data_IF_719476853316
#
_entry.id   IF_719476853316
#
_cell.length_a   1.000
_cell.length_b   1.000
_cell.length_c   1.000
_cell.angle_alpha   90.00
_cell.angle_beta   90.00
_cell.angle_gamma   90.00
#
_symmetry.space_group_name_H-M   'P 1'
#
loop_
_entity.id
_entity.type
_entity.pdbx_description
1 polymer ?
#
# COMPACT_ATOMS: atom_id res chain seq x y z
N UNK A 1 -28.28 -2.17 -5.61
CA UNK A 1 -27.41 -0.91 -4.77
C UNK A 1 -26.92 -1.88 -3.41
N UNK A 2 -28.17 -2.45 -2.80
CA UNK A 2 -28.11 -3.30 -1.38
C UNK A 2 -26.96 -4.40 -1.38
N UNK A 3 -27.22 -5.11 -2.52
CA UNK A 3 -26.71 -6.76 -2.91
C UNK A 3 -25.03 -6.47 -3.40
N UNK A 4 -24.74 -4.72 -4.21
CA UNK A 4 -23.25 -4.88 -4.34
C UNK A 4 -22.98 -4.41 -3.13
N UNK A 5 -23.20 -3.89 -2.51
CA UNK A 5 -22.71 -2.86 -1.23
C UNK A 5 -21.99 -4.24 -0.20
N UNK A 6 -22.84 -5.34 -0.15
CA UNK A 6 -23.13 -6.35 0.77
C UNK A 6 -21.83 -7.17 -0.16
N UNK A 7 -21.16 -7.41 -0.73
CA UNK A 7 -20.14 -8.34 -1.47
C UNK A 7 -18.98 -7.50 -1.74
N UNK A 8 -18.95 -6.15 -1.34
CA UNK A 8 -18.03 -5.36 -0.73
C UNK A 8 -17.53 -5.56 0.61
N UNK A 9 -16.40 -6.89 1.08
CA UNK A 9 -15.93 -7.67 2.16
C UNK A 9 -14.82 -6.58 2.25
N UNK A 10 -14.25 -6.57 3.66
CA UNK A 10 -13.50 -5.82 4.06
C UNK A 10 -13.79 -4.62 5.13
N UNK A 11 -12.49 -4.02 4.84
CA UNK A 11 -12.52 -2.46 5.77
C UNK A 11 -13.54 -1.58 5.22
N UNK A 12 -14.67 -1.20 5.57
CA UNK A 12 -15.72 0.01 4.49
C UNK A 12 -14.93 1.12 4.56
N UNK A 13 -14.51 1.40 5.58
CA UNK A 13 -13.49 2.73 5.60
C UNK A 13 -12.73 3.18 4.33
N UNK A 14 -11.69 2.00 4.26
CA UNK A 14 -11.05 1.59 3.50
C UNK A 14 -11.47 1.81 2.01
N UNK A 15 -12.56 1.72 1.56
CA UNK A 15 -13.33 1.64 0.48
C UNK A 15 -13.93 2.82 0.08
N UNK A 16 -14.69 3.27 1.30
CA UNK A 16 -14.73 4.75 0.86
C UNK A 16 -14.28 5.65 0.63
N UNK A 17 -13.30 5.50 1.40
CA UNK A 17 -11.54 6.94 0.88
C UNK A 17 -11.39 6.44 -0.69
N UNK A 18 -11.09 5.59 -0.99
CA UNK A 18 -10.82 4.81 -2.51
C UNK A 18 -11.91 5.45 -3.60
N UNK A 19 -12.85 5.11 -3.24
CA UNK A 19 -13.36 5.68 -3.88
C UNK A 19 -13.91 7.29 -4.23
N UNK A 20 -13.96 8.04 -2.69
CA UNK A 20 -13.70 9.51 -2.78
C UNK A 20 -12.98 10.09 -3.42
N UNK A 21 -11.43 9.79 -3.24
CA UNK A 21 -10.16 9.79 -4.30
C UNK A 21 -10.24 9.59 -5.60
N UNK A 22 -10.91 8.78 -5.84
CA UNK A 22 -10.98 8.22 -7.20
C UNK A 22 -12.14 9.24 -7.89
N UNK A 23 -13.05 9.73 -7.32
CA UNK A 23 -14.20 10.50 -7.59
C UNK A 23 -13.64 12.07 -7.52
N UNK A 24 -13.27 12.58 -6.36
CA UNK A 24 -12.25 14.05 -6.46
C UNK A 24 -11.16 13.89 -7.18
N UNK A 25 -10.72 13.05 -7.91
CA UNK A 25 -9.29 13.02 -8.94
C UNK A 25 -10.15 13.77 -10.37
N UNK A 26 -11.37 13.65 -10.57
CA UNK A 26 -12.10 13.98 -11.53
C UNK A 26 -11.79 15.27 -12.65
N UNK A 27 -12.33 16.20 -11.59
CA UNK A 27 -12.11 17.81 -12.09
C UNK A 27 -10.80 18.23 -11.78
N UNK A 28 -9.70 18.17 -11.20
CA UNK A 28 -8.75 18.48 -10.65
C UNK A 28 -7.86 18.20 -12.35
N UNK A 29 -8.02 16.57 -12.38
CA UNK A 29 -7.35 16.11 -13.92
C UNK A 29 -8.08 16.72 -14.52
N UNK A 30 -9.05 16.91 -15.50
CA UNK A 30 -9.84 17.56 -16.32
C UNK A 30 -9.45 18.80 -16.29
N UNK A 31 -9.25 19.73 -15.68
CA UNK A 31 -8.87 21.19 -15.45
C UNK A 31 -7.23 20.91 -15.94
N UNK A 32 -6.42 20.13 -15.01
CA UNK A 32 -4.93 20.09 -15.64
C UNK A 32 -4.66 19.45 -17.05
N UNK A 33 -5.45 18.60 -17.65
CA UNK A 33 -5.21 18.22 -18.53
C UNK A 33 -5.27 18.75 -19.91
N UNK A 34 -6.51 19.93 -19.66
CA UNK A 34 -7.01 21.02 -21.43
C UNK A 34 -5.82 21.70 -21.52
N UNK A 35 -4.61 22.13 -20.98
CA UNK A 35 -3.19 22.70 -21.90
C UNK A 35 -2.66 21.72 -22.31
N UNK A 36 -2.54 20.45 -22.01
CA UNK A 36 -1.76 19.34 -22.84
C UNK A 36 -2.21 19.24 -23.91
N UNK A 37 -3.81 19.65 -24.70
CA UNK A 37 -4.02 19.25 -25.85
C UNK A 37 -3.38 20.24 -26.72
N UNK A 38 -3.45 21.63 -26.21
CA UNK A 38 -2.47 23.04 -27.44
C UNK A 38 -1.48 22.53 -26.98
N UNK A 39 -0.46 21.99 -26.16
CA UNK A 39 0.96 22.59 -25.67
C UNK A 39 1.70 21.09 -26.56
N UNK A 40 0.84 19.79 -26.46
CA UNK A 40 1.98 18.63 -26.90
C UNK A 40 0.91 18.56 -28.14
N UNK A 41 -0.37 18.18 -28.61
CA UNK A 41 -1.17 18.05 -29.59
C UNK A 41 -1.31 18.99 -30.52
N UNK A 42 -0.66 19.98 -30.37
CA UNK A 42 -1.05 20.71 -31.96
C UNK A 42 -1.98 21.12 -31.90
N UNK A 43 -2.81 21.62 -31.07
CA UNK A 43 -4.47 21.53 -30.93
C UNK A 43 -5.72 20.46 -31.94
N UNK A 44 -4.88 19.06 -31.94
CA UNK A 44 -5.15 18.13 -32.79
C UNK A 44 -6.44 17.35 -31.76
N UNK A 45 -5.85 17.37 -30.39
CA UNK A 45 -6.42 15.91 -29.39
C UNK A 45 -7.40 17.08 -28.60
N UNK A 46 -8.32 15.81 -28.08
CA UNK A 46 -9.32 16.46 -27.24
C UNK A 46 -8.98 16.02 -25.78
N UNK A 47 -9.46 17.21 -25.11
CA UNK A 47 -9.61 17.15 -23.47
C UNK A 47 -10.20 15.69 -22.96
N UNK A 48 -11.46 15.78 -23.61
CA UNK A 48 -12.64 14.58 -23.20
C UNK A 48 -11.77 13.08 -23.79
N UNK A 49 -11.02 12.63 -24.31
CA UNK A 49 -10.22 11.83 -24.48
C UNK A 49 -9.04 11.31 -23.35
N UNK A 50 -8.39 12.48 -23.15
CA UNK A 50 -7.79 12.57 -22.14
C UNK A 50 -8.26 12.12 -20.41
N UNK A 51 -9.99 12.85 -20.23
CA UNK A 51 -10.17 12.06 -19.21
C UNK A 51 -11.30 11.25 -19.38
N UNK A 52 -11.55 10.38 -20.47
CA UNK A 52 -12.03 9.03 -21.14
C UNK A 52 -10.76 8.26 -20.32
N UNK A 53 -9.31 8.55 -20.77
CA UNK A 53 -8.33 7.58 -20.70
C UNK A 53 -8.05 7.75 -19.07
N UNK A 54 -7.99 8.52 -18.56
CA UNK A 54 -8.19 8.69 -16.99
C UNK A 54 -9.30 7.93 -16.20
N UNK A 55 -10.73 8.25 -16.77
CA UNK A 55 -11.74 7.31 -16.08
C UNK A 55 -11.17 6.03 -16.71
N UNK A 56 -11.11 5.48 -17.43
CA UNK A 56 -10.58 4.17 -17.91
C UNK A 56 -9.23 4.00 -17.04
N UNK A 57 -8.66 4.38 -16.83
CA UNK A 57 -7.64 4.14 -15.89
C UNK A 57 -8.07 3.44 -14.43
N UNK A 58 -9.12 4.79 -13.80
CA UNK A 58 -9.30 4.51 -12.71
C UNK A 58 -10.23 2.93 -12.40
N UNK A 59 -11.08 3.11 -13.47
CA UNK A 59 -12.11 1.93 -13.84
C UNK A 59 -11.36 0.50 -13.82
N UNK A 60 -10.47 0.46 -15.11
CA UNK A 60 -9.38 -0.80 -14.39
C UNK A 60 -9.04 -1.08 -12.64
N UNK A 61 -8.64 0.17 -12.25
CA UNK A 61 -7.95 0.31 -11.51
C UNK A 61 -8.84 -0.25 -10.31
N UNK A 62 -10.06 0.24 -9.84
CA UNK A 62 -11.18 -0.31 -9.54
C UNK A 62 -11.97 -1.75 -9.49
N UNK A 63 -11.73 -1.94 -10.68
CA UNK A 63 -11.64 -3.47 -11.05
C UNK A 63 -10.90 -4.84 -10.69
N UNK A 64 -9.24 -4.30 -10.43
CA UNK A 64 -8.26 -4.94 -9.75
C UNK A 64 -8.50 -5.10 -8.45
N UNK A 65 -9.12 -3.88 -7.80
CA UNK A 65 -9.09 -3.78 -5.96
C UNK A 65 -10.14 -5.03 -5.47
N UNK A 66 -11.42 -4.42 -7.04
CA UNK A 66 -12.75 -5.71 -6.52
C UNK A 66 -12.01 -7.11 -6.87
N UNK A 67 -11.70 -7.37 -7.45
CA UNK A 67 -10.73 -8.74 -8.13
C UNK A 67 -9.75 -9.16 -7.07
N UNK A 68 -8.87 -8.74 -6.81
CA UNK A 68 -7.88 -8.90 -5.29
C UNK A 68 -8.49 -9.25 -4.24
N UNK A 69 -9.01 -8.58 -3.70
CA UNK A 69 -9.84 -8.33 -2.36
C UNK A 69 -10.69 -9.35 -1.97
N UNK A 70 -10.98 -10.23 -3.56
CA UNK A 70 -11.68 -11.49 -3.39
C UNK A 70 -10.92 -12.73 -3.34
N UNK A 71 -9.43 -12.53 -3.61
CA UNK A 71 -8.31 -13.86 -3.53
C UNK A 71 -8.07 -13.70 -1.76
N UNK A 72 -7.84 -14.86 -1.26
CA UNK A 72 -6.96 -15.07 -0.04
C UNK A 72 -5.85 -14.58 -0.55
N UNK A 73 -5.29 -13.46 0.77
CA UNK A 73 -4.01 -12.89 0.93
C UNK A 73 -2.70 -13.71 1.21
N UNK A 74 -3.01 -15.22 1.72
CA UNK A 74 -1.99 -15.99 1.58
C UNK A 74 -1.82 -16.47 0.61
N UNK A 75 -2.43 -16.39 -0.63
CA UNK A 75 -2.05 -16.73 -2.24
C UNK A 75 -0.79 -15.82 -2.28
N UNK A 76 -0.42 -14.48 -2.02
CA UNK A 76 0.21 -13.58 -2.07
C UNK A 76 1.52 -13.80 -1.82
N UNK A 77 1.60 -14.71 -0.54
CA UNK A 77 3.02 -15.58 0.16
C UNK A 77 3.27 -16.33 -0.62
N UNK A 78 2.48 -17.14 -1.46
CA UNK A 78 2.89 -18.32 -2.57
C UNK A 78 3.38 -17.73 -3.93
N UNK A 79 3.28 -16.78 -4.45
CA UNK A 79 3.04 -15.77 -5.64
C UNK A 79 4.17 -14.92 -5.58
N UNK A 80 4.89 -14.56 -4.16
CA UNK A 80 5.64 -13.14 -4.57
C UNK A 80 6.96 -13.97 -4.55
N UNK A 81 7.30 -15.40 -4.55
CA UNK A 81 8.79 -15.71 -5.16
C UNK A 81 9.25 -15.99 -6.20
N UNK A 82 7.91 -16.46 -7.37
CA UNK A 82 7.90 -16.21 -8.73
C UNK A 82 8.06 -15.08 -9.13
N UNK A 83 6.97 -13.70 -8.84
CA UNK A 83 7.03 -12.81 -8.90
C UNK A 83 8.32 -12.04 -9.36
N UNK A 84 8.81 -11.98 -7.91
CA UNK A 84 10.48 -11.65 -7.53
C UNK A 84 11.41 -12.26 -8.79
N UNK A 85 11.54 -13.08 -9.17
CA UNK A 85 12.39 -13.20 -10.15
C UNK A 85 11.95 -13.13 -11.57
N UNK A 86 10.85 -13.05 -11.45
CA UNK A 86 9.95 -12.43 -13.35
C UNK A 86 10.29 -10.78 -12.85
N UNK A 87 10.52 -10.16 -12.06
CA UNK A 87 10.44 -9.04 -12.42
C UNK A 87 11.62 -8.09 -12.30
N UNK A 88 12.61 -9.27 -11.95
CA UNK A 88 14.06 -8.86 -11.74
C UNK A 88 14.48 -8.78 -12.95
N UNK A 89 14.33 -9.47 -13.71
CA UNK A 89 14.72 -10.00 -15.81
C UNK A 89 13.88 -8.51 -16.21
N UNK A 90 12.46 -8.27 -16.11
CA UNK A 90 11.77 -7.35 -16.49
C UNK A 90 12.43 -6.00 -16.01
N UNK A 91 12.93 -5.45 -15.04
CA UNK A 91 13.51 -3.94 -14.75
C UNK A 91 14.70 -4.51 -15.94
N UNK A 92 15.64 -5.32 -15.98
CA UNK A 92 16.80 -5.10 -16.74
C UNK A 92 16.45 -4.90 -18.16
N UNK A 93 15.73 -5.59 -18.91
CA UNK A 93 14.73 -5.30 -19.92
C UNK A 93 14.18 -3.67 -20.42
N UNK A 94 13.86 -3.42 -19.01
CA UNK A 94 13.29 -1.83 -18.92
C UNK A 94 14.82 -0.91 -19.19
N UNK A 95 15.61 -1.25 -18.15
CA UNK A 95 16.87 -0.58 -18.44
C UNK A 95 17.92 -0.67 -19.72
N UNK A 96 17.51 -1.40 -20.23
CA UNK A 96 18.69 -1.84 -21.66
C UNK A 96 17.70 -0.97 -23.06
N UNK A 97 16.25 -1.67 -23.07
CA UNK A 97 15.14 -1.27 -23.98
C UNK A 97 14.07 -0.26 -23.91
N UNK A 98 13.97 0.13 -22.47
CA UNK A 98 12.75 0.79 -22.14
C UNK A 98 12.86 2.32 -23.22
N UNK A 99 11.54 2.62 -23.23
CA UNK A 99 11.10 4.11 -24.03
C UNK A 99 11.40 4.93 -22.79
N UNK A 100 11.23 6.17 -22.85
CA UNK A 100 10.96 7.72 -22.56
C UNK A 100 10.19 8.24 -23.19
N UNK A 101 9.31 8.58 -22.21
CA UNK A 101 7.61 9.41 -22.47
C UNK A 101 8.16 11.05 -21.18
N UNK A 102 7.60 11.74 -22.49
CA UNK A 102 7.13 13.05 -20.94
C UNK A 102 9.06 13.84 -20.80
N UNK A 103 9.33 13.87 -22.40
CA UNK A 103 11.37 14.44 -21.84
C UNK A 103 11.84 13.54 -21.21
N UNK A 104 11.73 12.83 -20.09
CA UNK A 104 12.68 12.35 -19.35
C UNK A 104 13.98 11.36 -20.41
N UNK A 105 14.84 11.90 -19.95
CA UNK A 105 16.08 10.82 -20.54
C UNK A 105 16.70 9.98 -19.32
N UNK A 106 15.34 8.70 -19.59
CA UNK A 106 15.68 7.40 -18.68
C UNK A 106 14.61 6.44 -19.41
N UNK A 107 15.02 5.60 -19.36
CA UNK A 107 14.25 4.37 -20.06
C UNK A 107 13.74 3.72 -18.91
N UNK A 108 12.08 4.32 -18.72
CA UNK A 108 11.46 3.85 -17.56
C UNK A 108 9.92 2.99 -18.15
N UNK A 109 9.54 3.05 -18.90
CA UNK A 109 8.51 2.62 -19.64
C UNK A 109 8.99 1.54 -20.77
N UNK A 110 7.52 0.17 -20.68
CA UNK A 110 7.26 -0.80 -21.39
C UNK A 110 6.37 -0.52 -22.00
N UNK A 111 6.43 -0.38 -23.67
CA UNK A 111 5.21 -0.78 -24.21
C UNK A 111 4.81 -2.12 -24.52
N UNK A 112 3.77 -2.31 -24.22
CA UNK A 112 2.99 -3.65 -24.29
C UNK A 112 2.24 -3.54 -25.90
N UNK A 113 3.30 -4.24 -26.36
CA UNK A 113 2.69 -5.10 -27.94
C UNK A 113 0.86 -5.36 -27.81
N UNK A 114 1.02 -4.74 -29.33
CA UNK A 114 -0.81 -4.75 -29.87
C UNK A 114 -1.88 -3.99 -28.80
N UNK A 115 -1.37 -3.43 -27.46
CA UNK A 115 -2.27 -3.21 -27.00
C UNK A 115 -1.84 -1.10 -26.61
N UNK A 116 -0.32 -0.98 -27.37
CA UNK A 116 0.20 0.06 -27.29
C UNK A 116 -0.25 0.88 -25.50
N UNK A 117 -0.19 0.10 -24.53
CA UNK A 117 -0.17 0.55 -23.33
C UNK A 117 1.31 0.31 -22.62
N UNK A 118 1.76 1.84 -22.02
CA UNK A 118 2.76 1.56 -21.64
C UNK A 118 2.81 1.60 -19.90
N UNK A 119 3.55 0.70 -19.29
CA UNK A 119 3.62 0.14 -18.28
C UNK A 119 4.81 0.43 -17.51
N UNK A 120 5.10 0.86 -16.46
CA UNK A 120 6.21 0.98 -15.37
C UNK A 120 6.40 0.15 -14.78
N UNK A 121 7.24 -0.84 -14.92
CA UNK A 121 7.95 -2.39 -14.36
C UNK A 121 8.18 -1.85 -12.98
N UNK A 122 8.61 -0.58 -12.38
CA UNK A 122 9.47 -0.40 -11.15
C UNK A 122 8.10 0.29 -10.04
N UNK A 123 6.69 0.61 -10.51
CA UNK A 123 5.88 0.67 -9.32
C UNK A 123 5.51 -0.87 -8.90
N UNK A 124 5.35 -1.52 -10.79
CA UNK A 124 4.68 -3.23 -9.75
C UNK A 124 5.79 -3.65 -9.00
N UNK A 125 7.55 -3.68 -9.35
CA UNK A 125 8.30 -4.21 -8.39
C UNK A 125 8.39 -3.48 -7.07
N UNK A 126 8.08 -2.55 -6.98
CA UNK A 126 7.96 -2.31 -5.97
C UNK A 126 6.60 -2.77 -5.05
N UNK A 127 5.42 -2.94 -5.60
CA UNK A 127 4.69 -3.74 -4.35
C UNK A 127 5.08 -4.62 -4.61
N UNK A 128 5.35 -6.12 -5.54
CA UNK A 128 6.26 -7.23 -5.28
C UNK A 128 7.03 -7.59 -4.07
N UNK A 129 7.71 -6.47 -4.03
CA UNK A 129 9.00 -5.89 -3.12
C UNK A 129 8.37 -6.36 -1.87
N UNK A 130 7.21 -5.38 -1.12
CA UNK A 130 7.09 -5.31 -0.33
C UNK A 130 6.38 -6.17 0.18
N UNK A 131 5.56 -6.78 -0.92
CA UNK A 131 5.02 -8.45 -0.44
C UNK A 131 5.83 -9.41 -0.03
N UNK A 132 6.64 -9.46 -0.75
CA UNK A 132 8.41 -10.65 -1.08
C UNK A 132 9.04 -10.20 0.57
N UNK A 133 9.18 -9.07 0.85
CA UNK A 133 10.32 -8.26 2.23
C UNK A 133 9.00 -9.10 3.23
N UNK A 134 7.64 -8.87 3.26
CA UNK A 134 6.65 -9.10 4.45
C UNK A 134 6.93 -10.96 4.83
N UNK A 135 7.22 -11.30 3.48
CA UNK A 135 6.76 -12.80 3.42
C UNK A 135 7.95 -13.44 4.25
N UNK A 136 9.03 -13.03 3.92
CA UNK A 136 10.43 -13.66 3.80
C UNK A 136 10.53 -13.40 5.40
N UNK A 137 10.61 -11.77 5.84
CA UNK A 137 10.27 -11.94 6.99
C UNK A 137 9.60 -12.61 8.07
N UNK A 138 8.69 -12.63 7.86
CA UNK A 138 7.20 -13.49 8.54
C UNK A 138 8.17 -15.13 9.08
N UNK A 139 8.60 -15.63 7.89
CA UNK A 139 9.60 -16.65 7.63
C UNK A 139 10.16 -17.10 8.40
N UNK A 140 11.26 -16.03 8.36
CA UNK A 140 12.77 -15.74 9.45
C UNK A 140 12.40 -16.11 10.59
N UNK A 141 11.84 -15.15 11.23
CA UNK A 141 10.71 -15.03 12.54
C UNK A 141 10.27 -16.20 13.51
N UNK A 142 9.93 -17.28 12.52
CA UNK A 142 9.41 -18.41 12.88
C UNK A 142 11.02 -19.39 13.10
N UNK A 143 12.14 -19.18 13.11
CA UNK A 143 13.10 -20.12 13.91
C UNK A 143 14.30 -18.44 13.99
N UNK A 144 15.50 -19.44 15.10
CA UNK A 144 16.85 -18.34 15.04
C UNK A 144 17.40 -17.85 13.95
N UNK A 145 17.83 -17.18 13.03
CA UNK A 145 18.44 -17.26 12.29
C UNK A 145 20.13 -16.04 11.93
N UNK A 146 20.88 -16.69 11.22
CA UNK A 146 22.05 -16.01 10.96
C UNK A 146 21.99 -14.54 10.19
N UNK A 147 22.90 -13.31 10.23
CA UNK A 147 23.10 -12.38 9.21
C UNK A 147 22.82 -12.96 8.09
N UNK A 148 23.85 -14.18 7.84
CA UNK A 148 23.83 -14.55 6.26
C UNK A 148 23.15 -14.71 5.66
N UNK A 149 21.58 -15.50 6.67
CA UNK A 149 20.54 -16.26 6.01
C UNK A 149 19.73 -15.45 5.52
N UNK A 150 19.78 -14.07 6.63
CA UNK A 150 19.01 -12.71 6.59
C UNK A 150 19.37 -12.24 5.26
N UNK A 151 21.02 -11.95 5.22
CA UNK A 151 21.11 -11.27 3.91
C UNK A 151 20.90 -12.15 2.36
N UNK A 152 21.09 -13.43 2.47
CA UNK A 152 20.71 -14.03 1.57
C UNK A 152 19.19 -14.05 1.04
N UNK A 153 18.45 -14.12 1.52
CA UNK A 153 17.22 -14.35 1.44
C UNK A 153 16.26 -13.13 1.27
N UNK A 154 16.91 -11.89 2.08
CA UNK A 154 16.07 -10.47 2.34
C UNK A 154 17.21 -9.84 1.27
N UNK A 155 18.08 -9.40 1.46
CA UNK A 155 19.21 -8.23 0.80
C UNK A 155 19.96 -8.29 -0.38
N UNK A 156 20.02 -9.30 -0.90
CA UNK A 156 20.08 -10.20 -2.33
C UNK A 156 18.76 -9.30 -3.00
N UNK A 157 17.68 -10.30 -3.46
CA UNK A 157 16.86 -9.81 -3.98
C UNK A 157 16.54 -8.29 -3.83
N UNK A 158 16.67 -7.90 -2.60
CA UNK A 158 15.72 -5.98 -2.16
C UNK A 158 16.99 -5.52 -3.24
N UNK A 159 18.56 -6.11 -3.34
CA UNK A 159 20.11 -5.35 -3.67
C UNK A 159 19.30 -5.17 -5.14
N UNK A 160 19.11 -6.58 -5.88
CA UNK A 160 18.66 -6.74 -6.87
C UNK A 160 17.53 -5.75 -7.63
N UNK A 161 16.89 -5.38 -7.04
CA UNK A 161 15.66 -4.83 -7.71
C UNK A 161 16.11 -3.45 -7.74
N UNK A 162 16.46 -3.04 -6.61
CA UNK A 162 17.01 -1.39 -6.19
C UNK A 162 18.15 -0.97 -7.20
N UNK A 163 19.28 -1.80 -7.92
CA UNK A 163 20.13 -1.61 -8.71
C UNK A 163 19.46 -1.44 -10.23
N UNK A 164 18.25 -2.52 -10.06
CA UNK A 164 18.50 -2.07 -11.19
C UNK A 164 17.39 -0.71 -11.52
N UNK A 165 16.76 -0.10 -10.65
CA UNK A 165 15.54 0.59 -10.69
C UNK A 165 16.06 2.13 -10.54
N UNK A 166 17.64 2.43 -9.93
CA UNK A 166 18.71 2.95 -9.52
C UNK A 166 18.99 4.35 -10.37
N UNK A 167 19.61 3.95 -12.09
CA UNK A 167 20.23 4.38 -12.91
C UNK A 167 18.98 4.92 -13.30
N UNK A 168 17.77 4.85 -13.43
CA UNK A 168 16.42 5.43 -14.22
C UNK A 168 15.70 6.25 -13.05
N UNK A 169 15.65 5.93 -11.86
CA UNK A 169 14.60 6.46 -10.94
C UNK A 169 15.43 6.42 -9.14
N UNK A 170 15.96 7.27 -8.94
CA UNK A 170 16.54 7.58 -8.10
C UNK A 170 15.80 7.38 -6.50
N UNK A 171 14.23 8.38 -7.15
CA UNK A 171 13.30 8.73 -5.65
C UNK A 171 12.74 7.78 -5.40
N UNK A 172 12.33 7.29 -6.15
CA UNK A 172 12.16 5.38 -6.50
C UNK A 172 12.69 4.71 -5.15
N UNK A 173 13.77 4.98 -6.12
CA UNK A 173 14.79 3.60 -5.77
C UNK A 173 15.35 3.72 -4.05
N UNK A 174 15.17 5.16 -3.30
CA UNK A 174 15.70 5.89 -2.42
C UNK A 174 14.09 5.57 -1.27
N UNK A 175 12.95 5.42 -2.01
CA UNK A 175 11.78 5.63 -1.11
C UNK A 175 11.70 4.17 -0.73
N UNK A 176 11.65 3.27 -2.37
CA UNK A 176 11.67 1.82 -1.68
C UNK A 176 12.85 1.18 -0.90
N UNK A 177 14.05 1.56 -1.03
CA UNK A 177 14.88 1.12 0.01
C UNK A 177 14.40 1.70 1.44
N UNK A 178 13.92 2.85 1.70
CA UNK A 178 13.52 3.63 2.82
C UNK A 178 12.26 2.70 3.68
N UNK A 179 11.43 2.13 2.74
CA UNK A 179 9.91 1.68 3.22
C UNK A 179 10.21 -0.07 3.48
N UNK A 180 11.38 -0.51 2.83
CA UNK A 180 11.88 -1.86 3.10
C UNK A 180 12.27 -1.71 4.44
N UNK A 181 13.09 -1.15 4.83
CA UNK A 181 13.60 -0.66 5.80
C UNK A 181 12.87 -0.52 7.05
N UNK A 182 11.90 0.46 7.00
CA UNK A 182 10.57 0.99 7.62
C UNK A 182 10.08 -0.68 7.89
N UNK A 183 9.35 -1.52 7.20
CA UNK A 183 9.06 -2.64 7.30
C UNK A 183 9.66 -3.54 8.14
N UNK A 184 11.36 -3.60 7.96
CA UNK A 184 11.96 -4.31 8.47
C UNK A 184 11.98 -4.01 10.15
N UNK A 185 12.14 -2.97 10.18
CA UNK A 185 12.11 -2.56 11.71
C UNK A 185 10.83 -3.01 12.69
N UNK A 186 9.78 -2.76 11.55
CA UNK A 186 8.32 -2.55 12.35
C UNK A 186 8.27 -4.50 12.57
N UNK A 187 8.80 -5.07 11.52
CA UNK A 187 8.91 -6.55 11.61
C UNK A 187 9.74 -7.07 12.70
N UNK A 188 10.45 -6.07 13.46
CA UNK A 188 11.47 -6.99 14.63
C UNK A 188 12.80 -7.19 14.33
N UNK A 189 13.09 -6.76 12.80
CA UNK A 189 14.37 -7.12 12.20
C UNK A 189 15.63 -6.36 13.09
N UNK A 190 16.63 -7.66 13.17
CA UNK A 190 17.80 -6.80 14.71
C UNK A 190 18.06 -5.74 14.38
N UNK A 191 18.47 -4.57 15.05
CA UNK A 191 18.64 -3.17 14.72
C UNK A 191 20.08 -3.18 14.33
N UNK A 192 21.06 -4.12 14.99
CA UNK A 192 22.53 -4.14 14.17
C UNK A 192 22.39 -4.39 13.20
N UNK A 193 21.67 -5.89 12.58
CA UNK A 193 22.10 -5.99 11.38
C UNK A 193 21.51 -5.10 10.18
N UNK A 194 20.34 -3.99 10.86
CA UNK A 194 19.88 -2.71 9.90
C UNK A 194 20.97 -2.12 10.30
N UNK A 195 21.65 -1.51 10.98
CA UNK A 195 22.45 -0.56 11.02
C UNK A 195 23.56 -0.91 10.07
N UNK A 196 23.67 -2.10 10.08
CA UNK A 196 25.75 -2.34 9.16
C UNK A 196 24.78 -1.90 7.35
N UNK A 197 23.47 -2.79 6.98
CA UNK A 197 22.71 -2.67 5.93
C UNK A 197 22.50 -1.15 5.48
N UNK A 198 22.29 -0.11 6.77
CA UNK A 198 22.52 1.32 6.16
C UNK A 198 23.83 2.03 6.16
N UNK A 199 24.40 1.57 6.68
CA UNK A 199 25.89 2.33 6.63
C UNK A 199 26.37 1.75 5.78
N UNK A 200 26.35 -0.06 4.68
CA UNK A 200 26.63 -0.25 3.64
C UNK A 200 25.90 0.42 2.48
N UNK A 201 24.55 1.00 2.71
CA UNK A 201 23.98 1.12 1.42
C UNK A 201 24.60 2.54 1.12
N UNK A 202 24.72 3.50 2.83
CA UNK A 202 25.72 5.17 2.39
C UNK A 202 26.98 5.09 1.46
N UNK A 203 27.56 4.20 2.10
CA UNK A 203 29.04 3.60 1.54
C UNK A 203 29.41 2.97 -0.10
N UNK A 204 27.88 2.29 -0.11
CA UNK A 204 27.36 2.08 -1.65
C UNK A 204 27.13 3.56 -2.85
N UNK A 205 26.21 4.11 -2.22
CA UNK A 205 25.41 5.52 -2.60
C UNK A 205 27.00 6.44 -2.85
N UNK A 206 27.80 6.93 -1.78
CA UNK A 206 29.20 7.73 -1.62
C UNK A 206 30.17 6.86 -2.98
N UNK A 207 30.32 5.68 -3.21
CA UNK A 207 31.00 4.77 -3.68
C UNK A 207 30.46 5.51 -5.29
N UNK A 208 28.93 5.04 -5.87
CA UNK A 208 28.37 5.42 -6.83
C UNK A 208 28.71 6.46 -7.49
N UNK A 209 28.60 7.61 -6.23
CA UNK A 209 28.76 9.45 -6.62
C UNK A 209 30.19 9.65 -7.26
N UNK A 210 31.03 8.95 -6.17
CA UNK A 210 32.31 9.06 -6.79
C UNK A 210 32.81 8.55 -7.93
N UNK A 211 32.31 7.21 -8.50
CA UNK A 211 32.60 6.85 -9.78
C UNK A 211 31.81 7.57 -10.54
N UNK A 212 30.98 8.15 -10.65
CA UNK A 212 30.13 8.63 -11.30
C UNK A 212 30.87 10.12 -11.70
N UNK A 213 31.63 10.71 -10.73
CA UNK A 213 32.24 11.80 -11.32
C UNK A 213 33.53 11.14 -11.57
N UNK A 214 34.10 10.24 -11.85
CA UNK A 214 35.20 9.87 -12.13
C UNK A 214 34.89 9.53 -13.96
N UNK A 215 33.82 8.46 -13.83
CA UNK A 215 33.11 8.06 -15.41
C UNK A 215 32.32 9.03 -15.78
N UNK A 216 32.13 10.31 -16.10
CA UNK A 216 30.66 11.30 -16.67
C UNK A 216 30.44 10.26 -17.70
N UNK A 217 31.15 9.97 -18.79
CA UNK A 217 30.73 9.19 -19.94
C UNK A 217 30.10 8.31 -19.94
N UNK A 218 29.94 7.19 -18.89
CA UNK A 218 29.30 5.97 -18.79
C UNK A 218 27.34 6.55 -18.54
N UNK A 219 26.46 5.92 -19.47
CA UNK A 219 25.12 5.96 -19.46
C UNK A 219 24.76 5.91 -18.75
N UNK A 220 25.49 4.76 -17.35
CA UNK A 220 24.96 4.08 -15.84
C UNK A 220 25.09 5.75 -15.25
N UNK A 221 26.26 6.19 -15.60
CA UNK A 221 26.60 7.71 -14.85
C UNK A 221 25.35 8.75 -15.27
N UNK A 222 24.78 9.08 -16.30
CA UNK A 222 24.48 9.94 -17.36
C UNK A 222 23.06 10.88 -16.27
N UNK A 223 22.82 10.36 -15.34
CA UNK A 223 21.33 10.69 -14.46
C UNK A 223 22.12 11.17 -13.12
N UNK A 224 23.44 11.14 -12.54
CA UNK A 224 23.84 11.28 -11.62
C UNK A 224 23.82 13.25 -11.66
N UNK A 225 24.19 14.00 -12.37
CA UNK A 225 24.64 15.23 -12.81
C UNK A 225 22.93 15.46 -12.37
N UNK A 226 21.33 15.09 -13.07
CA UNK A 226 20.60 15.64 -12.65
C UNK A 226 19.95 15.59 -11.68
N UNK A 227 20.45 14.38 -10.65
CA UNK A 227 20.17 14.23 -9.35
C UNK A 227 20.71 15.12 -8.56
N UNK A 228 21.96 15.32 -8.64
CA UNK A 228 23.34 16.44 -8.04
C UNK A 228 22.33 17.78 -7.93
N UNK A 229 21.95 18.32 -9.26
CA UNK A 229 21.39 19.55 -9.84
C UNK A 229 19.96 19.53 -9.13
N UNK A 230 19.11 18.77 -8.83
CA UNK A 230 18.09 18.47 -7.71
C UNK A 230 18.18 19.03 -6.30
N UNK A 231 19.60 18.40 -6.07
CA UNK A 231 20.14 19.22 -4.53
C UNK A 231 20.70 20.21 -4.56
N UNK A 232 21.24 20.63 -5.49
CA UNK A 232 21.99 22.26 -5.40
C UNK A 232 20.94 23.20 -5.73
N UNK A 233 20.38 22.73 -6.68
CA UNK A 233 19.27 23.81 -6.73
C UNK A 233 17.83 24.12 -6.19
N UNK A 234 17.77 22.53 -4.78
CA UNK A 234 17.26 22.89 -3.71
C UNK A 234 17.64 23.83 -3.03
N UNK A 235 19.02 23.82 -2.69
CA UNK A 235 19.84 24.74 -1.54
C UNK A 235 20.08 26.01 -2.47
N UNK A 236 20.28 26.18 -3.49
CA UNK A 236 20.40 27.45 -3.89
C UNK A 236 19.66 28.36 -4.92
N UNK A 237 19.92 29.48 -4.88
CA UNK A 237 18.91 30.25 -6.00
C UNK A 237 19.54 30.49 -7.68
N UNK A 238 19.50 29.85 -8.03
CA UNK A 238 19.75 29.46 -9.65
C UNK A 238 18.70 29.10 -10.37
N UNK A 239 18.65 30.02 -11.19
CA UNK A 239 17.16 29.56 -12.22
C UNK A 239 17.59 28.15 -12.72
N UNK A 240 16.39 27.50 -12.75
CA UNK A 240 16.16 26.35 -13.31
C UNK A 240 14.86 25.92 -13.81
N UNK A 241 14.95 24.68 -14.62
CA UNK A 241 13.90 24.00 -14.75
C UNK A 241 12.67 24.13 -13.42
N UNK A 242 13.69 22.80 -12.71
CA UNK A 242 12.79 22.06 -11.51
C UNK A 242 12.57 23.55 -10.97
N UNK A 243 13.10 24.65 -10.48
CA UNK A 243 12.82 26.07 -9.90
C UNK A 243 11.77 26.41 -10.23
N UNK A 244 11.36 26.82 -11.26
CA UNK A 244 10.54 27.56 -12.57
C UNK A 244 8.87 26.32 -11.74
N UNK A 245 9.11 25.19 -11.87
CA UNK A 245 7.87 24.58 -11.83
C UNK A 245 7.70 24.66 -10.12
N UNK A 246 8.50 24.56 -8.81
CA UNK A 246 8.53 25.05 -7.64
C UNK A 246 7.49 26.07 -7.77
N UNK A 247 8.26 27.13 -8.42
CA UNK A 247 7.60 28.84 -7.88
C UNK A 247 6.36 29.00 -8.30
N UNK A 248 6.08 28.38 -9.98
CA UNK A 248 4.83 27.89 -10.21
C UNK A 248 3.81 27.54 -9.64
N UNK A 249 4.16 26.12 -8.76
CA UNK A 249 3.03 25.78 -7.58
C UNK A 249 3.40 26.25 -6.60
N UNK A 250 3.98 27.39 -5.94
CA UNK A 250 3.69 28.13 -4.67
C UNK A 250 2.73 29.01 -5.26
N UNK A 251 2.90 29.93 -6.77
CA UNK A 251 1.94 30.93 -7.25
C UNK A 251 1.13 30.26 -6.90
N UNK A 252 0.53 29.22 -7.60
CA UNK A 252 -0.76 28.10 -7.57
C UNK A 252 -1.43 28.19 -6.32
N UNK A 253 -0.79 27.63 -5.19
CA UNK A 253 -1.41 27.34 -3.59
C UNK A 253 -1.43 29.29 -3.49
N UNK A 254 -0.61 30.53 -3.49
CA UNK A 254 -0.63 31.52 -2.93
C UNK A 254 -2.18 32.45 -3.37
N UNK A 255 -2.58 32.28 -5.16
CA UNK A 255 -3.57 32.28 -5.71
C UNK A 255 -5.07 31.51 -5.16
N UNK A 256 -4.71 30.25 -5.19
CA UNK A 256 -5.89 29.28 -4.29
C UNK A 256 -6.04 29.77 -3.27
N UNK A 257 -5.86 31.02 -2.16
CA UNK A 257 -5.94 31.26 -0.43
C UNK A 257 -6.91 30.41 -0.40
N UNK A 258 -8.02 30.48 0.71
CA UNK A 258 -9.31 29.94 1.37
C UNK A 258 -9.76 28.77 0.67
N UNK A 259 -10.58 29.71 -0.35
CA UNK A 259 -11.49 29.12 -1.10
C UNK A 259 -11.24 28.57 -2.56
N UNK A 260 -10.31 29.19 -3.02
CA UNK A 260 -9.67 29.15 -4.61
C UNK A 260 -10.50 29.63 -5.42
N UNK A 261 -10.10 29.62 -6.81
CA UNK A 261 -10.64 30.55 -7.87
C UNK A 261 -11.69 30.08 -8.03
N UNK A 262 -11.87 28.45 -8.21
CA UNK A 262 -13.07 27.90 -8.82
C UNK A 262 -12.55 26.65 -9.44
N UNK A 263 -13.41 25.42 -10.04
CA UNK A 263 -12.95 24.54 -10.33
C UNK A 263 -13.07 24.88 -11.89
N UNK A 264 -11.66 24.02 -12.31
CA UNK A 264 -11.48 24.70 -13.78
C UNK A 264 -10.69 26.00 -14.62
N UNK A 265 -10.75 27.23 -13.03
CA UNK A 265 -10.13 27.92 -13.61
C UNK A 265 -8.72 28.53 -13.04
N UNK A 266 -7.86 27.07 -12.88
CA UNK A 266 -6.46 27.13 -12.68
C UNK A 266 -5.49 27.79 -13.98
N UNK A 267 -4.75 28.98 -13.82
CA UNK A 267 -4.00 29.58 -14.26
C UNK A 267 -2.36 29.24 -14.70
N UNK A 268 -2.18 28.29 -13.50
CA UNK A 268 -1.35 27.83 -13.30
C UNK A 268 -0.98 26.54 -14.25
N UNK A 269 -1.95 25.72 -14.34
CA UNK A 269 -2.01 24.59 -15.11
C UNK A 269 -1.07 24.86 -16.61
N UNK A 270 -1.16 25.90 -16.71
CA UNK A 270 -0.93 26.87 -18.46
C UNK A 270 0.61 26.44 -18.31
N UNK A 271 1.39 26.65 -17.13
CA UNK A 271 2.95 26.88 -16.42
C UNK A 271 3.61 26.51 -15.79
N UNK A 272 2.71 24.68 -15.49
CA UNK A 272 3.23 23.74 -15.28
C UNK A 272 3.12 22.41 -15.93
N UNK A 273 4.22 21.94 -16.37
CA UNK A 273 4.46 20.88 -17.37
C UNK A 273 3.87 19.60 -16.85
N UNK A 274 4.03 19.53 -15.64
CA UNK A 274 3.73 18.31 -15.29
C UNK A 274 2.10 18.22 -13.76
N UNK A 275 1.33 19.47 -14.95
CA UNK A 275 0.51 20.27 -13.66
C UNK A 275 -0.77 18.96 -13.17
N UNK A 276 -0.87 17.74 -14.30
CA UNK A 276 -1.89 16.75 -14.29
C UNK A 276 -1.18 15.29 -13.44
N UNK A 277 -0.13 15.96 -13.36
CA UNK A 277 0.85 14.37 -12.19
C UNK A 277 1.51 14.74 -10.73
N UNK A 278 2.76 15.15 -11.33
CA UNK A 278 3.63 15.85 -9.96
C UNK A 278 3.40 16.99 -9.69
N UNK A 279 2.53 17.90 -10.05
CA UNK A 279 1.61 18.99 -9.28
C UNK A 279 0.85 19.33 -9.47
N UNK A 280 -0.43 17.94 -9.16
CA UNK A 280 -1.79 18.01 -9.27
C UNK A 280 -2.59 18.74 -8.28
N UNK A 281 -1.63 18.40 -6.83
CA UNK A 281 -2.10 19.13 -5.78
C UNK A 281 -1.94 20.61 -5.24
N UNK A 282 -0.66 21.67 -6.31
CA UNK A 282 -0.91 22.98 -6.23
C UNK A 282 -2.16 23.26 -7.22
N UNK A 283 -2.16 22.61 -8.22
CA UNK A 283 -3.69 23.00 -8.89
C UNK A 283 -4.64 22.72 -7.89
N UNK A 284 -4.82 21.77 -7.28
CA UNK A 284 -5.99 21.39 -6.63
C UNK A 284 -6.24 22.76 -5.48
N UNK A 285 -5.20 23.20 -4.85
CA UNK A 285 -5.53 24.24 -4.01
C UNK A 285 -5.67 25.95 -4.76
N UNK A 286 -4.91 25.73 -5.83
CA UNK A 286 -5.38 27.03 -6.90
C UNK A 286 -6.98 26.82 -7.14
N UNK A 287 -7.75 25.88 -7.57
CA UNK A 287 -8.64 25.79 -7.92
C UNK A 287 -10.08 25.70 -6.46
N UNK A 288 -9.44 25.18 -5.84
CA UNK A 288 -10.28 24.81 -4.03
C UNK A 288 -9.79 25.12 -3.23
N UNK A 289 -8.53 26.33 -3.21
CA UNK A 289 -8.28 26.81 -2.07
C UNK A 289 -7.64 25.85 -1.09
N UNK A 290 -7.10 26.35 0.22
CA UNK A 290 -6.45 25.49 1.54
C UNK A 290 -7.46 24.32 1.56
N UNK A 291 -9.13 24.97 1.56
CA UNK A 291 -10.27 23.76 2.02
C UNK A 291 -9.97 22.66 1.15
N UNK A 292 -9.79 22.90 -0.30
CA UNK A 292 -9.54 21.58 -0.82
C UNK A 292 -8.18 20.69 -0.40
N UNK A 293 -6.96 21.35 -0.26
CA UNK A 293 -5.83 20.82 0.21
C UNK A 293 -5.81 19.82 1.99
N UNK A 294 -6.69 20.76 2.61
CA UNK A 294 -6.80 20.15 3.58
C UNK A 294 -7.98 19.08 3.89
N UNK A 295 -8.61 18.87 2.59
CA UNK A 295 -9.44 17.72 2.49
C UNK A 295 -8.75 16.46 2.27
N UNK A 296 -8.25 16.92 1.36
CA UNK A 296 -6.98 15.84 0.74
C UNK A 296 -5.94 14.78 1.65
N UNK A 297 -5.31 15.90 2.55
CA UNK A 297 -4.99 15.46 3.32
C UNK A 297 -5.50 14.34 4.65
N UNK A 298 -6.86 15.08 4.98
CA UNK A 298 -7.42 14.50 5.72
C UNK A 298 -7.88 13.24 5.26
N UNK A 299 -8.12 13.09 3.82
CA UNK A 299 -8.18 11.61 3.43
C UNK A 299 -7.02 10.41 3.36
N UNK A 300 -5.67 11.38 3.08
CA UNK A 300 -4.43 10.28 3.22
C UNK A 300 -4.51 9.86 4.56
N UNK A 301 -4.45 11.05 5.77
CA UNK A 301 -3.96 10.61 7.25
C UNK A 301 -5.47 9.76 7.84
N UNK A 302 -6.75 9.71 7.42
CA UNK A 302 -7.90 8.78 7.57
C UNK A 302 -7.29 7.43 6.67
N UNK A 303 -6.81 7.18 5.86
CA UNK A 303 -6.14 6.11 5.19
C UNK A 303 -4.73 5.46 6.40
N UNK A 304 -4.00 6.86 6.57
CA UNK A 304 -2.74 5.95 7.68
C UNK A 304 -3.58 5.46 8.77
N UNK A 305 -4.14 6.06 9.86
CA UNK A 305 -4.68 5.70 10.71
C UNK A 305 -5.37 4.13 10.79
N UNK A 306 -6.47 4.01 9.70
CA UNK A 306 -7.08 2.64 9.07
C UNK A 306 -6.52 1.78 8.79
N UNK A 307 -5.15 2.02 8.13
CA UNK A 307 -3.71 1.25 8.33
C UNK A 307 -3.82 0.78 9.18
N UNK A 308 -3.18 1.79 10.58
CA UNK A 308 -2.26 1.32 11.33
C UNK A 308 -3.32 0.40 12.43
N UNK A 309 -4.51 1.00 12.38
CA UNK A 309 -6.04 0.65 13.42
C UNK A 309 -5.99 -0.65 13.00
N UNK A 310 -5.94 -1.30 11.33
CA UNK A 310 -6.28 -2.67 10.82
C UNK A 310 -5.14 -3.44 11.10
N UNK A 311 -3.72 -2.90 11.14
CA UNK A 311 -2.42 -3.51 11.06
C UNK A 311 -2.52 -4.29 12.49
N UNK A 312 -2.65 -3.42 13.39
CA UNK A 312 -2.57 -3.49 14.90
C UNK A 312 -4.07 -4.96 15.46
N UNK A 313 -4.67 -4.82 14.62
CA UNK A 313 -5.43 -5.29 15.24
C UNK A 313 -6.03 -6.74 13.99
N UNK A 314 -4.84 -6.81 13.23
CA UNK A 314 -4.29 -8.42 12.32
C UNK A 314 -3.84 -9.20 12.99
N UNK A 315 -4.30 -10.09 13.64
CA UNK A 315 -3.37 -11.79 14.08
C UNK A 315 -2.25 -12.29 13.55
N UNK A 316 -2.19 -12.55 12.27
CA UNK A 316 -1.65 -12.89 11.18
C UNK A 316 -0.33 -11.74 11.47
N UNK A 317 1.19 -12.25 11.42
CA UNK A 317 2.39 -11.79 11.38
C UNK A 317 2.35 -11.11 9.74
N UNK A 318 1.93 -12.06 8.58
CA UNK A 318 2.19 -12.02 7.43
C UNK A 318 1.66 -10.95 7.23
N UNK A 319 -0.15 -11.10 7.16
CA UNK A 319 -1.22 -10.00 7.33
C UNK A 319 -0.83 -8.35 7.63
N UNK A 320 -0.44 -8.77 8.65
CA UNK A 320 0.05 -7.19 9.27
C UNK A 320 1.46 -6.44 8.53
N UNK A 321 2.06 -7.12 8.17
CA UNK A 321 3.07 -6.81 7.93
C UNK A 321 2.81 -6.33 6.45
N UNK A 322 1.76 -7.09 5.81
CA UNK A 322 1.49 -6.59 4.06
C UNK A 322 1.14 -5.05 4.28
N UNK A 323 -0.42 -5.02 5.25
CA UNK A 323 -1.28 -3.69 5.53
C UNK A 323 -0.27 -2.66 5.60
N UNK A 324 1.24 -2.86 6.30
CA UNK A 324 2.02 -1.45 6.65
C UNK A 324 2.96 -1.43 5.54
N UNK A 325 3.20 -2.94 4.79
CA UNK A 325 4.05 -2.63 3.70
C UNK A 325 3.90 -2.14 2.22
N UNK A 326 2.28 -2.80 2.10
CA UNK A 326 1.42 -1.70 1.07
C UNK A 326 0.92 -0.92 1.44
N UNK A 327 0.47 -0.27 2.49
CA UNK A 327 -0.25 0.86 2.99
C UNK A 327 0.64 1.92 2.90
N UNK A 328 1.74 2.41 3.82
CA UNK A 328 2.32 3.05 4.10
C UNK A 328 3.20 3.85 2.87
N UNK A 329 3.72 3.14 1.61
CA UNK A 329 4.29 3.64 0.62
C UNK A 329 3.26 4.62 0.06
N UNK A 330 1.85 4.23 0.21
CA UNK A 330 0.87 5.35 -0.50
C UNK A 330 0.99 6.63 0.29
N UNK A 331 0.90 6.38 1.29
CA UNK A 331 0.71 7.22 2.05
C UNK A 331 2.28 8.42 2.06
N UNK A 332 3.46 7.91 2.40
CA UNK A 332 4.83 8.55 2.10
C UNK A 332 4.55 8.90 0.50
N UNK A 333 4.15 8.35 -0.07
CA UNK A 333 4.23 8.84 -2.25
C UNK A 333 3.29 10.01 -1.66
N UNK A 334 2.41 10.90 -1.18
CA UNK A 334 1.44 11.73 -1.58
C UNK A 334 1.65 12.36 -0.39
N UNK A 335 2.79 12.41 0.74
CA UNK A 335 3.19 13.32 1.40
C UNK A 335 4.37 13.64 1.01
N UNK A 336 5.31 13.04 0.03
CA UNK A 336 6.50 13.42 -0.63
C UNK A 336 5.61 14.68 -1.80
N UNK A 337 4.78 13.87 -2.58
CA UNK A 337 4.31 15.03 -3.74
C UNK A 337 3.68 16.34 -2.93
N UNK A 338 3.05 16.23 -1.73
CA UNK A 338 2.70 17.51 -1.50
C UNK A 338 3.64 18.59 -1.11
N UNK A 339 4.72 17.79 -0.29
CA UNK A 339 5.77 18.54 0.74
C UNK A 339 6.21 19.18 -0.65
N UNK A 340 6.60 18.66 -1.97
CA UNK A 340 7.60 19.19 -3.24
C UNK A 340 6.77 20.00 -3.63
N UNK A 341 5.37 19.98 -3.87
CA UNK A 341 4.78 21.31 -4.10
C UNK A 341 4.45 22.85 -3.14
N UNK A 342 4.58 22.35 -1.52
CA UNK A 342 5.29 23.24 -0.88
C UNK A 342 6.62 23.81 -0.54
N UNK A 343 7.92 23.41 -1.57
CA UNK A 343 8.78 23.54 -1.58
C UNK A 343 9.59 22.90 -0.16
N UNK A 344 9.20 22.09 0.63
CA UNK A 344 9.63 21.13 1.23
C UNK A 344 10.34 20.31 1.10
N UNK A 345 10.67 19.85 0.02
CA UNK A 345 10.58 18.33 -0.60
C UNK A 345 11.91 19.13 -1.99
N UNK A 346 12.48 18.55 -2.44
CA UNK A 346 13.34 18.74 -3.86
C UNK A 346 12.28 17.90 -4.82
N UNK A 347 12.04 18.27 -6.08
CA UNK A 347 11.63 17.61 -7.12
C UNK A 347 11.55 16.35 -7.22
N UNK A 348 10.78 15.52 -6.97
CA UNK A 348 10.81 13.81 -6.62
C UNK A 348 10.54 13.04 -8.38
N UNK A 349 9.20 13.90 -8.70
CA UNK A 349 8.48 13.07 -9.84
C UNK A 349 7.79 11.82 -9.29
N UNK A 350 6.87 12.05 -8.07
CA UNK A 350 6.06 11.25 -7.21
C UNK A 350 4.78 11.46 -7.45
N UNK A 351 4.04 11.05 -8.46
CA UNK A 351 2.13 11.17 -8.56
C UNK A 351 2.06 11.05 -6.96
N UNK A 352 0.91 11.57 -7.20
CA UNK A 352 -0.12 11.46 -5.87
C UNK A 352 -1.49 10.50 -6.17
N UNK A 353 -0.94 9.65 -5.10
CA UNK A 353 -1.59 8.11 -5.25
C UNK A 353 -3.28 8.07 -5.47
N UNK A 354 -3.86 7.65 -6.34
CA UNK A 354 -5.27 7.76 -7.12
C UNK A 354 -5.87 8.74 -6.99
N UNK A 355 -5.04 10.29 -7.11
CA UNK A 355 -5.83 11.87 -8.07
C UNK A 355 -4.88 12.05 -9.36
N UNK A 356 -3.46 11.81 -9.17
CA UNK A 356 -2.85 12.07 -10.51
C UNK A 356 -3.15 11.20 -11.71
N UNK A 357 -3.22 11.68 -12.71
CA UNK A 357 -3.41 11.19 -13.88
C UNK A 357 -2.07 10.50 -14.31
N UNK A 358 -1.83 9.09 -13.31
CA UNK A 358 -0.71 8.40 -13.66
C UNK A 358 -1.02 6.50 -14.29
N UNK A 359 -1.54 6.98 -14.82
CA UNK A 359 -1.93 5.41 -15.70
C UNK A 359 -1.38 3.98 -14.98
N UNK A 360 -0.55 3.54 -14.88
CA UNK A 360 -0.26 1.97 -14.50
C UNK A 360 0.21 2.53 -12.67
N UNK A 361 0.53 3.62 -12.52
CA UNK A 361 0.62 3.66 -11.04
C UNK A 361 -0.52 3.78 -9.78
N UNK A 362 -1.56 4.25 -10.83
CA UNK A 362 -2.66 4.07 -10.14
C UNK A 362 -3.48 2.35 -10.00
N UNK A 363 -2.95 1.77 -11.27
CA UNK A 363 -3.15 0.30 -10.83
C UNK A 363 -2.79 -0.43 -9.99
N UNK A 364 -1.11 0.01 -9.21
CA UNK A 364 -0.19 -0.36 -8.46
C UNK A 364 -0.87 -0.50 -7.53
N UNK A 365 -1.33 1.46 -7.04
CA UNK A 365 -1.93 1.58 -5.96
C UNK A 365 -3.16 0.72 -5.49
N UNK A 366 -4.03 0.57 -6.65
CA UNK A 366 -5.06 -0.13 -6.59
C UNK A 366 -4.66 -1.53 -6.08
N UNK A 367 -3.80 -2.00 -6.84
CA UNK A 367 -3.54 -3.82 -6.20
C UNK A 367 -3.15 -3.52 -4.87
N UNK A 368 -2.25 -2.80 -4.37
CA UNK A 368 -1.70 -2.90 -3.00
C UNK A 368 -2.98 -2.59 -2.07
N UNK A 369 -4.07 -1.70 -2.41
CA UNK A 369 -4.95 -1.33 -1.30
C UNK A 369 -6.15 -3.04 -1.61
N UNK A 370 -6.41 -3.20 -2.46
CA UNK A 370 -6.86 -4.88 -2.89
C UNK A 370 -6.54 -5.90 -2.05
N UNK A 371 -4.86 -6.10 -2.10
CA UNK A 371 -4.44 -6.79 -1.24
C UNK A 371 -5.22 -6.53 0.17
N UNK A 372 -4.57 -4.97 0.57
CA UNK A 372 -5.14 -5.09 1.62
C UNK A 372 -6.33 -5.24 2.29
N UNK A 373 -7.62 -4.76 1.74
CA UNK A 373 -8.90 -5.19 1.68
C UNK A 373 -9.03 -6.46 2.16
N UNK A 374 -8.04 -7.60 1.33
CA UNK A 374 -8.17 -9.04 1.13
C UNK A 374 -8.04 -9.30 2.91
N UNK A 375 -6.61 -8.87 3.50
CA UNK A 375 -6.28 -9.01 4.70
C UNK A 375 -7.43 -8.56 5.47
N UNK A 376 -8.22 -7.37 5.48
CA UNK A 376 -9.07 -7.06 7.13
C UNK A 376 -10.16 -7.77 6.16
N UNK A 377 -10.46 -8.46 5.31
CA UNK A 377 -11.82 -9.26 4.64
C UNK A 377 -11.52 -10.22 5.99
N UNK A 378 -10.57 -11.26 5.52
CA UNK A 378 -10.34 -12.59 6.59
C UNK A 378 -10.00 -12.57 8.06
N UNK A 379 -9.78 -11.52 8.48
CA UNK A 379 -9.97 -10.68 9.92
C UNK A 379 -11.03 -10.45 10.44
N UNK A 380 -12.21 -9.72 10.06
CA UNK A 380 -13.42 -9.41 9.60
C UNK A 380 -14.36 -11.05 9.57
N UNK A 381 -13.80 -11.93 9.10
CA UNK A 381 -14.65 -13.62 8.86
C UNK A 381 -14.24 -14.03 10.27
N UNK A 382 -12.89 -14.05 10.46
CA UNK A 382 -12.36 -14.92 11.74
C UNK A 382 -13.27 -14.18 13.06
N UNK A 383 -13.00 -12.86 12.64
CA UNK A 383 -13.69 -11.90 14.30
C UNK A 383 -15.65 -12.31 14.65
N UNK A 384 -16.20 -12.11 13.44
CA UNK A 384 -17.20 -12.86 13.12
C UNK A 384 -17.89 -14.11 13.32
N UNK A 385 -16.64 -15.29 13.11
CA UNK A 385 -16.73 -16.84 13.61
C UNK A 385 -16.47 -16.50 15.46
N UNK A 386 -15.53 -15.97 15.60
CA UNK A 386 -15.17 -16.19 17.28
C UNK A 386 -16.51 -15.60 17.83
N UNK A 387 -17.16 -14.55 17.39
CA UNK A 387 -18.34 -14.04 18.05
C UNK A 387 -19.53 -14.88 18.17
N UNK A 388 -19.33 -15.23 16.70
CA UNK A 388 -20.78 -16.43 16.68
C UNK A 388 -20.48 -17.33 17.77
N UNK A 389 -19.03 -18.30 18.04
CA UNK A 389 -18.76 -19.00 18.85
C UNK A 389 -19.11 -18.85 20.37
N UNK A 390 -18.86 -17.55 20.78
CA UNK A 390 -18.85 -16.92 21.82
C UNK A 390 -20.59 -16.91 22.41
N UNK A 391 -21.26 -16.30 21.28
CA UNK A 391 -22.68 -16.41 21.95
C UNK A 391 -23.17 -17.67 21.58
N UNK A 392 -22.91 -18.70 21.36
CA UNK A 392 -23.40 -20.05 21.47
C UNK A 392 -22.82 -20.38 22.68
N UNK A 393 -21.60 -19.96 23.27
CA UNK A 393 -21.08 -20.41 24.66
C UNK A 393 -21.89 -20.26 25.37
N UNK A 394 -22.20 -18.48 25.30
CA UNK A 394 -23.44 -17.51 26.09
C UNK A 394 -24.74 -18.09 26.27
N UNK A 395 -24.75 -18.73 25.16
CA UNK A 395 -26.42 -19.21 25.20
C UNK A 395 -26.93 -20.85 25.83
N UNK A 396 -25.60 -21.85 25.83
CA UNK A 396 -25.34 -22.69 26.96
C UNK A 396 -25.08 -22.46 27.79
N UNK A 397 -24.28 -21.41 28.51
CA UNK A 397 -24.39 -21.40 29.97
C UNK A 397 -25.31 -21.02 30.47
N UNK A 398 -26.37 -20.07 29.79
CA UNK A 398 -27.98 -20.02 30.28
C UNK A 398 -28.80 -21.06 30.48
N UNK A 399 -28.64 -21.74 29.14
CA UNK A 399 -29.75 -23.22 29.32
C UNK A 399 -29.32 -23.96 31.06
N UNK A 400 -27.71 -24.45 31.03
CA UNK A 400 -27.37 -24.83 31.86
C UNK A 400 -27.49 -24.28 33.25
N UNK A 401 -27.37 -22.90 33.46
CA UNK A 401 -27.69 -22.24 34.90
C UNK A 401 -29.67 -22.32 34.57
N UNK A 402 -30.36 -22.62 33.81
CA UNK A 402 -31.37 -22.89 34.11
C UNK A 402 -32.42 -23.92 34.66
N UNK A 403 -31.77 -25.33 33.62
CA UNK A 403 -31.58 -26.23 34.04
C UNK A 403 -31.44 -26.64 35.71
N UNK A 404 -29.92 -26.18 35.96
CA UNK A 404 -29.57 -25.88 37.01
C UNK A 404 -30.80 -25.51 38.50
N UNK A 405 -30.99 -24.21 37.91
CA UNK A 405 -32.35 -23.77 39.07
C UNK A 405 -33.00 -24.25 38.96
N UNK A 406 -33.59 -25.19 37.65
CA UNK A 406 -34.89 -25.81 37.37
C UNK A 406 -34.85 -27.52 38.45
N UNK A 407 -34.02 -27.77 38.65
CA UNK A 407 -33.23 -29.08 39.36
C UNK A 407 -33.35 -28.84 40.76
N UNK A 408 -32.38 -27.28 41.07
CA UNK A 408 -32.49 -27.12 42.46
C UNK A 408 -34.28 -26.61 43.18
N UNK A 409 -34.77 -26.33 42.24
CA UNK A 409 -36.12 -25.85 42.99
C UNK A 409 -36.93 -27.25 43.10
N UNK A 410 -36.75 -28.33 42.54
CA UNK A 410 -37.47 -29.62 42.46
C UNK A 410 -36.47 -30.34 43.42
N UNK A 411 -35.35 -30.12 43.89
CA UNK A 411 -34.56 -31.09 44.91
C UNK A 411 -34.80 -30.24 46.21
N UNK A 412 -35.44 -29.28 46.43
CA UNK A 412 -35.83 -28.45 48.04
C UNK A 412 -37.07 -29.25 48.13
N UNK A 413 -37.74 -30.35 47.27
CA UNK A 413 -38.76 -31.62 48.08
C UNK A 413 -38.20 -32.66 48.58
N UNK A 414 -37.01 -33.22 47.89
CA UNK A 414 -36.37 -34.24 48.44
C UNK A 414 -34.61 -34.42 48.22
N UNK A 415 -33.83 -34.73 49.08
CA UNK A 415 -32.90 -35.11 50.00
C UNK A 415 -31.47 -34.96 48.73
N UNK A 416 -30.49 -34.04 48.98
CA UNK A 416 -29.48 -33.37 48.56
C UNK A 416 -27.97 -34.21 47.99
N UNK A 417 -28.11 -35.57 48.48
CA UNK A 417 -26.81 -36.46 47.90
C UNK A 417 -26.71 -36.64 46.74
N UNK A 418 -27.93 -37.50 46.19
CA UNK A 418 -27.82 -37.69 44.83
C UNK A 418 -27.39 -37.29 43.39
N UNK A 419 -27.64 -35.71 43.48
CA UNK A 419 -28.22 -34.93 42.29
C UNK A 419 -26.96 -34.06 42.42
N UNK A 420 -26.61 -33.34 42.80
CA UNK A 420 -25.00 -32.78 43.06
C UNK A 420 -24.07 -33.83 41.46
N UNK A 421 -23.79 -35.06 41.74
CA UNK A 421 -23.32 -36.05 40.54
C UNK A 421 -23.44 -35.80 39.21
N UNK A 422 -25.05 -36.17 39.50
CA UNK A 422 -26.03 -35.94 38.02
C UNK A 422 -25.95 -34.59 37.21
N UNK A 423 -25.27 -33.39 38.04
CA UNK A 423 -25.31 -32.23 37.40
C UNK A 423 -23.86 -32.25 37.09
N UNK A 424 -23.13 -32.88 38.33
CA UNK A 424 -21.37 -32.19 37.79
C UNK A 424 -21.47 -33.82 36.70
N UNK A 425 -21.97 -34.44 36.23
CA UNK A 425 -21.55 -35.33 35.26
C UNK A 425 -22.11 -34.81 33.58
N UNK A 426 -23.87 -34.27 34.22
CA UNK A 426 -24.00 -33.15 32.82
C UNK A 426 -23.23 -32.14 32.39
N UNK A 427 -22.73 -31.31 33.35
CA UNK A 427 -21.66 -30.64 32.70
C UNK A 427 -20.71 -31.05 32.22
N UNK A 428 -20.16 -32.14 32.47
CA UNK A 428 -18.73 -32.58 32.02
C UNK A 428 -19.39 -33.73 30.35
N UNK A 429 -20.21 -34.01 30.78
CA UNK A 429 -20.79 -34.35 28.97
C UNK A 429 -21.06 -33.31 28.07
N UNK A 430 -21.28 -32.07 28.19
CA UNK A 430 -21.57 -30.66 27.39
C UNK A 430 -20.50 -30.49 27.03
N UNK A 431 -19.13 -30.32 28.31
CA UNK A 431 -17.94 -29.71 28.10
C UNK A 431 -17.65 -30.43 27.03
N UNK A 432 -17.42 -32.13 27.12
CA UNK A 432 -16.68 -33.17 26.14
C UNK A 432 -17.78 -32.64 24.87
N UNK A 433 -18.68 -33.06 24.53
CA UNK A 433 -19.77 -32.59 23.86
C UNK A 433 -18.87 -31.24 22.72
N UNK A 434 -19.02 -30.13 23.38
CA UNK A 434 -18.40 -28.78 22.98
C UNK A 434 -16.89 -29.09 22.33
N UNK A 435 -16.20 -29.63 23.27
CA UNK A 435 -14.55 -30.24 22.55
C UNK A 435 -14.65 -30.97 21.44
N UNK A 436 -15.70 -31.85 21.24
CA UNK A 436 -15.80 -32.83 20.05
C UNK A 436 -16.22 -32.16 19.09
N UNK A 437 -17.00 -31.31 18.54
CA UNK A 437 -17.77 -30.35 17.84
C UNK A 437 -16.87 -29.30 17.52
N UNK A 438 -15.82 -29.10 18.31
CA UNK A 438 -14.75 -28.31 18.09
C UNK A 438 -13.60 -28.64 17.37
N UNK A 439 -13.25 -29.69 17.63
CA UNK A 439 -12.18 -30.49 17.30
C UNK A 439 -12.74 -31.07 15.92
N UNK A 440 -14.24 -31.09 15.72
CA UNK A 440 -14.19 -31.62 14.15
C UNK A 440 -14.42 -30.59 13.10
N UNK A 441 -14.70 -29.19 14.18
CA UNK A 441 -14.51 -28.15 13.45
C UNK A 441 -13.44 -27.89 12.86
N UNK A 442 -12.30 -27.74 13.72
CA UNK A 442 -10.85 -28.02 13.22
C UNK A 442 -10.40 -29.24 12.28
N UNK A 443 -10.83 -30.05 12.31
CA UNK A 443 -10.54 -30.99 11.48
C UNK A 443 -10.42 -30.85 9.97
N UNK A 444 -12.06 -30.10 9.97
CA UNK A 444 -12.47 -29.67 8.67
C UNK A 444 -11.43 -28.55 7.91
N UNK A 445 -11.10 -27.68 9.35
CA UNK A 445 -9.73 -26.71 9.26
C UNK A 445 -8.69 -27.01 8.46
N UNK A 446 -7.65 -28.31 9.50
CA UNK A 446 -6.83 -28.49 9.26
C UNK A 446 -6.51 -29.04 8.34
N UNK A 447 -6.95 -29.63 7.18
CA UNK A 447 -6.90 -30.16 5.80
C UNK A 447 -6.51 -29.02 5.03
N UNK A 448 -7.25 -27.30 5.53
CA UNK A 448 -6.50 -26.31 4.61
C UNK A 448 -5.63 -25.36 5.33
N UNK A 449 -5.02 -25.82 6.68
CA UNK A 449 -4.49 -24.69 6.78
C UNK A 449 -3.84 -25.15 8.67
N UNK A 450 -2.71 -25.38 8.58
CA UNK A 450 -1.46 -25.83 9.52
C UNK A 450 -1.24 -25.00 10.83
N UNK A 451 -2.07 -24.12 11.07
CA UNK A 451 -2.28 -22.98 12.79
C UNK A 451 -3.57 -22.84 13.03
N UNK A 452 -4.17 -22.68 13.99
CA UNK A 452 -5.45 -23.19 14.30
C UNK A 452 -5.41 -21.33 15.48
N UNK A 453 -5.85 -20.53 15.42
CA UNK A 453 -5.21 -18.80 16.13
C UNK A 453 -6.03 -19.28 17.34
N UNK A 454 -7.16 -20.45 17.87
CA UNK A 454 -7.62 -20.98 19.13
C UNK A 454 -6.75 -20.81 20.42
N UNK A 455 -5.40 -22.07 19.68
CA UNK A 455 -4.56 -22.55 20.59
C UNK A 455 -4.06 -21.50 21.99
N UNK A 456 -3.56 -20.29 20.69
CA UNK A 456 -2.97 -19.27 21.64
C UNK A 456 -3.62 -18.77 22.68
N UNK A 457 -5.03 -18.57 22.52
CA UNK A 457 -5.97 -17.83 23.75
C UNK A 457 -6.38 -18.67 24.91
N UNK A 458 -6.57 -19.81 24.25
CA UNK A 458 -6.57 -20.89 25.71
C UNK A 458 -5.31 -21.79 26.59
N UNK A 459 -4.01 -21.10 26.05
CA UNK A 459 -2.83 -21.17 26.83
C UNK A 459 -2.70 -19.99 27.35
N UNK A 460 -3.11 -19.41 27.77
CA UNK A 460 -2.76 -17.96 28.75
C UNK A 460 -3.52 -18.02 30.10
N UNK A 461 -4.05 -18.89 30.63
CA UNK A 461 -4.83 -18.77 31.71
C UNK A 461 -4.03 -20.18 32.88
#
# INVERSE_FOLDING_TARGET
MNKLIKELKGDKTIWAVIFLLALASFLPVYSATTNLVYTVGNGTGSTFMLLLKHFTHLSIGMVIVYGVHKLHFEKFKKYSIFAIWIIIPALLFTLLQGKTIGGANASRWLTIPFVNLSFQPSTLAFTILMVYVARTLTKINEAPYTFQDSFVKIWIPVGGVLICVLPSNFSTTALMFAMVCMLLFIGQYPLKYLAIILASGVAFLALFFLLAKAFPEKKAFSRVNTWVSRIENFTSDKPDEDKYQIENAKIAIAVGKINGVGPGKSIQKNFLPQSSSDFIFAIIIEEYGLIGGYLLVFFYMLLFFRFLIRANKTTNMFGKLLIIGLGFPIIIQALINMGVAVELLPVTGQPLPLISSGGTSVWMTCLSLGIILSVTKKEDEIAADLKDIQDREAALQRIIEREVSVINAENNAETISEDEQKVNDMKYSIRESLKQENELDNQGDSLVNGQNPMNAVLNKK
#
